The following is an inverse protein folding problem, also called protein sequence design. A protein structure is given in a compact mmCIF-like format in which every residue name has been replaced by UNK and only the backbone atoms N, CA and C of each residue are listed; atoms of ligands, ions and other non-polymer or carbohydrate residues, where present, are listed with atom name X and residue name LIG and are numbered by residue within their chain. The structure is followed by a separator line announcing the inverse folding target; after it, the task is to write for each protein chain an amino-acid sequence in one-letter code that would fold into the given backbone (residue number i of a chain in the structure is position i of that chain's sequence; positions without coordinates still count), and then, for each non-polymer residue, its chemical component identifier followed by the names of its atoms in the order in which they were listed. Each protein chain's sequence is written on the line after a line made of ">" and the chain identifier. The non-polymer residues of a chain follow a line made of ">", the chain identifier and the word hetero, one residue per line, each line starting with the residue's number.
data_IF_758858758726
#
_entry.id   IF_758858758726
#
_cell.length_a   1.000
_cell.length_b   1.000
_cell.length_c   1.000
_cell.angle_alpha   90.00
_cell.angle_beta   90.00
_cell.angle_gamma   90.00
#
_symmetry.space_group_name_H-M   'P 1'
#
loop_
_entity.id
_entity.type
_entity.pdbx_description
1 polymer ?
#
# COMPACT_ATOMS: atom_id res chain seq x y z
N UNK A 1 -72.42 -30.97 -1.84
CA UNK A 1 -70.95 -31.28 -1.25
C UNK A 1 -69.90 -30.31 -1.45
N UNK A 2 -69.58 -29.59 -0.41
CA UNK A 2 -68.37 -28.57 -0.77
C UNK A 2 -67.32 -28.60 0.03
N UNK A 3 -66.55 -28.87 -1.34
CA UNK A 3 -65.09 -28.86 -1.60
C UNK A 3 -64.44 -27.19 -1.81
N UNK A 4 -64.34 -26.72 -1.21
CA UNK A 4 -62.99 -26.16 -0.39
C UNK A 4 -61.73 -25.98 -1.44
N UNK A 5 -62.10 -24.42 -2.00
CA UNK A 5 -61.61 -24.06 -2.76
C UNK A 5 -60.83 -22.76 -1.66
N UNK A 6 -60.05 -23.04 -1.04
CA UNK A 6 -59.51 -22.46 0.17
C UNK A 6 -57.94 -23.25 0.23
N UNK A 7 -57.28 -22.87 -0.76
CA UNK A 7 -55.88 -23.26 -1.25
C UNK A 7 -55.10 -22.28 -1.64
N UNK A 8 -55.33 -20.84 -1.90
CA UNK A 8 -54.37 -19.75 -1.92
C UNK A 8 -54.62 -18.62 -0.84
N UNK A 9 -53.85 -18.43 -0.05
CA UNK A 9 -53.55 -17.59 1.35
C UNK A 9 -52.40 -17.82 1.71
N UNK A 10 -51.28 -18.59 2.04
CA UNK A 10 -50.23 -18.27 2.68
C UNK A 10 -49.46 -19.19 2.80
N UNK A 11 -48.62 -18.20 1.82
CA UNK A 11 -46.70 -18.32 2.13
C UNK A 11 -46.37 -17.16 1.57
N UNK A 12 -46.58 -16.15 2.45
CA UNK A 12 -46.22 -14.79 2.43
C UNK A 12 -44.79 -14.88 3.11
N UNK A 13 -43.45 -14.40 2.17
CA UNK A 13 -42.51 -14.19 2.74
C UNK A 13 -41.69 -14.03 4.29
N UNK A 14 -40.60 -15.04 3.98
CA UNK A 14 -39.53 -15.21 5.13
C UNK A 14 -38.38 -14.50 4.73
N UNK A 15 -38.54 -13.03 4.50
CA UNK A 15 -37.59 -12.16 4.01
C UNK A 15 -36.90 -12.36 5.97
N UNK A 16 -35.96 -13.07 5.98
CA UNK A 16 -35.05 -13.09 6.83
C UNK A 16 -34.07 -11.77 6.78
N UNK A 17 -34.56 -10.35 7.21
CA UNK A 17 -33.68 -9.46 7.60
C UNK A 17 -32.72 -9.56 8.73
N UNK A 18 -31.55 -10.13 8.21
CA UNK A 18 -30.61 -10.06 9.22
C UNK A 18 -30.13 -8.38 9.66
N UNK A 19 -30.40 -8.23 10.92
CA UNK A 19 -30.85 -7.24 11.79
C UNK A 19 -28.71 -6.75 11.44
N UNK A 20 -28.33 -5.54 10.85
CA UNK A 20 -26.82 -5.16 10.79
C UNK A 20 -26.20 -4.57 12.64
N UNK A 21 -27.04 -4.97 13.03
CA UNK A 21 -26.39 -4.61 14.57
C UNK A 21 -26.59 -5.70 15.16
N UNK A 22 -27.22 -7.18 14.97
CA UNK A 22 -27.43 -8.71 15.51
C UNK A 22 -26.08 -8.43 16.44
N UNK A 23 -25.61 -8.37 17.70
CA UNK A 23 -24.38 -8.71 18.74
C UNK A 23 -23.62 -9.96 18.66
N UNK A 24 -24.66 -10.97 18.43
CA UNK A 24 -24.50 -12.57 18.63
C UNK A 24 -23.67 -13.08 17.36
N UNK A 25 -23.12 -12.64 16.50
CA UNK A 25 -22.30 -12.51 15.88
C UNK A 25 -20.97 -11.53 15.61
N UNK A 26 -20.70 -10.70 17.12
CA UNK A 26 -19.60 -10.62 17.31
C UNK A 26 -18.54 -11.74 18.13
N UNK A 27 -18.47 -12.91 17.26
CA UNK A 27 -17.87 -13.57 17.38
C UNK A 27 -16.06 -13.48 17.19
N UNK A 28 -15.58 -13.48 18.41
CA UNK A 28 -14.00 -13.10 18.59
C UNK A 28 -13.32 -13.18 17.80
N UNK A 29 -12.96 -12.95 16.34
CA UNK A 29 -12.06 -12.85 15.18
C UNK A 29 -11.17 -11.84 16.49
N UNK A 30 -10.32 -13.06 16.70
CA UNK A 30 -8.59 -12.90 17.42
C UNK A 30 -8.06 -12.18 16.72
N UNK A 31 -7.64 -10.47 17.35
CA UNK A 31 -6.90 -9.55 17.02
C UNK A 31 -5.59 -10.23 16.48
N UNK A 32 -5.81 -10.56 14.86
CA UNK A 32 -4.72 -10.79 14.43
C UNK A 32 -4.45 -9.65 13.84
N UNK A 33 -3.24 -8.89 14.12
CA UNK A 33 -2.46 -8.26 13.70
C UNK A 33 -3.33 -6.92 13.16
N UNK A 34 -3.45 -5.98 13.73
CA UNK A 34 -2.94 -4.32 13.30
C UNK A 34 -1.52 -4.92 13.41
N UNK A 35 -1.40 -4.76 11.94
CA UNK A 35 0.27 -5.66 11.11
C UNK A 35 0.70 -3.60 11.22
N UNK A 36 0.88 -2.88 12.24
CA UNK A 36 1.89 -1.99 12.68
C UNK A 36 3.04 -2.68 11.80
N UNK A 37 2.97 -2.73 10.28
CA UNK A 37 4.44 -2.77 9.39
C UNK A 37 5.08 -1.34 9.72
N UNK A 38 5.94 -1.92 11.29
CA UNK A 38 6.62 -1.10 12.13
C UNK A 38 7.43 -1.02 10.58
N UNK A 39 7.14 -0.16 9.88
CA UNK A 39 8.35 0.94 8.69
C UNK A 39 9.48 1.15 9.53
N UNK A 40 10.29 0.06 9.67
CA UNK A 40 11.78 0.24 10.93
C UNK A 40 12.62 1.54 9.64
N UNK A 41 12.27 2.88 9.66
CA UNK A 41 13.52 3.56 8.73
C UNK A 41 14.93 3.89 9.76
N UNK A 42 14.89 2.36 10.26
CA UNK A 42 16.17 2.68 11.00
C UNK A 42 17.50 2.60 10.23
N UNK A 43 18.17 3.51 10.07
CA UNK A 43 19.19 4.04 9.86
C UNK A 43 20.99 3.36 9.57
N UNK A 44 20.45 1.97 9.34
CA UNK A 44 21.34 0.96 9.33
C UNK A 44 22.56 0.95 7.66
N UNK A 45 21.47 1.60 7.24
CA UNK A 45 22.35 1.67 5.85
C UNK A 45 22.95 3.55 5.40
N UNK A 46 23.82 3.55 4.56
CA UNK A 46 23.83 5.09 4.21
C UNK A 46 22.87 5.63 3.68
N UNK A 47 22.33 6.84 3.83
CA UNK A 47 21.58 7.59 3.12
C UNK A 47 22.08 8.49 2.33
N UNK A 48 21.64 8.21 0.55
CA UNK A 48 22.06 8.90 -0.56
C UNK A 48 21.77 9.57 -0.63
N UNK A 49 22.03 10.74 -0.50
CA UNK A 49 21.70 12.45 -1.16
C UNK A 49 20.65 13.32 0.37
N UNK A 50 21.69 12.71 1.27
CA UNK A 50 21.28 13.26 2.58
C UNK A 50 20.72 14.47 2.60
N UNK A 51 21.81 16.04 1.83
CA UNK A 51 21.31 17.08 2.00
C UNK A 51 20.62 17.60 0.35
N UNK A 52 20.17 16.45 -0.30
CA UNK A 52 19.28 16.67 -1.22
C UNK A 52 18.06 16.50 -1.14
N UNK A 53 16.82 17.31 -1.69
CA UNK A 53 15.53 17.69 -1.28
C UNK A 53 14.95 16.67 -2.46
N UNK A 54 13.62 16.02 -1.88
CA UNK A 54 13.49 15.22 -3.22
C UNK A 54 12.74 15.71 -4.44
N UNK A 55 12.31 17.20 -4.33
CA UNK A 55 11.66 17.65 -5.63
C UNK A 55 13.00 18.06 -6.61
N UNK A 56 14.23 18.18 -6.27
CA UNK A 56 15.31 18.32 -6.63
C UNK A 56 16.06 16.95 -7.46
N UNK A 57 15.14 16.33 -7.23
CA UNK A 57 15.46 14.81 -7.98
C UNK A 57 14.24 14.43 -9.43
N UNK A 58 15.25 14.37 -10.28
CA UNK A 58 14.51 14.05 -11.01
C UNK A 58 14.37 12.85 -11.49
N UNK A 59 13.50 11.03 -11.60
CA UNK A 59 13.33 10.11 -11.84
C UNK A 59 13.31 9.90 -13.34
N UNK A 60 14.51 9.20 -13.84
CA UNK A 60 15.11 9.17 -15.43
C UNK A 60 15.18 7.74 -16.05
N UNK A 61 14.42 6.92 -14.59
CA UNK A 61 14.40 5.43 -15.86
C UNK A 61 14.64 4.22 -14.36
N UNK A 62 14.53 3.02 -14.62
CA UNK A 62 14.35 1.96 -14.20
C UNK A 62 15.39 0.88 -15.06
N UNK A 63 16.39 0.01 -14.10
CA UNK A 63 17.06 -0.59 -14.79
C UNK A 63 16.59 -1.99 -14.16
N UNK A 64 16.15 -2.92 -15.17
CA UNK A 64 16.04 -4.62 -14.93
C UNK A 64 17.54 -5.39 -15.46
N UNK A 65 18.17 -6.01 -14.74
CA UNK A 65 19.20 -6.64 -14.91
C UNK A 65 18.98 -8.17 -14.30
N UNK A 66 18.85 -9.28 -14.92
CA UNK A 66 18.69 -10.54 -14.49
C UNK A 66 16.85 -10.07 -13.42
N UNK A 67 17.28 -10.55 -11.99
CA UNK A 67 16.58 -10.10 -11.12
C UNK A 67 16.45 -8.88 -9.91
N UNK A 68 17.36 -8.00 -10.44
CA UNK A 68 17.72 -7.09 -10.03
C UNK A 68 17.18 -5.54 -10.46
N UNK A 69 16.48 -5.33 -9.60
CA UNK A 69 15.62 -3.65 -10.34
C UNK A 69 16.30 -2.43 -9.20
N UNK A 70 17.05 -1.61 -10.37
CA UNK A 70 17.65 -0.07 -9.47
C UNK A 70 16.30 1.33 -10.15
N UNK A 71 16.26 1.93 -9.22
CA UNK A 71 16.12 2.85 -9.88
C UNK A 71 16.78 4.34 -10.10
N UNK A 72 16.78 4.75 -11.14
CA UNK A 72 17.78 6.01 -11.63
C UNK A 72 17.66 7.42 -11.25
N UNK A 73 17.95 8.28 -10.40
CA UNK A 73 17.43 9.85 -9.92
C UNK A 73 18.91 10.45 -10.76
N UNK A 74 18.33 11.91 -11.46
CA UNK A 74 19.37 12.76 -11.71
C UNK A 74 19.03 13.62 -10.53
N UNK A 75 20.28 14.32 -10.34
CA UNK A 75 20.59 15.82 -9.11
C UNK A 75 19.86 17.08 -10.08
N UNK A 76 20.41 18.30 -9.62
CA UNK A 76 20.61 19.35 -10.22
C UNK A 76 22.22 19.33 -11.08
N UNK A 77 22.88 18.80 -10.40
CA UNK A 77 24.64 18.80 -11.08
C UNK A 77 24.81 17.59 -11.86
N UNK A 78 23.19 16.83 -12.65
CA UNK A 78 23.85 15.82 -13.33
C UNK A 78 24.20 14.87 -12.91
N UNK A 79 24.28 14.53 -11.64
CA UNK A 79 24.79 13.15 -10.73
C UNK A 79 23.83 12.14 -11.01
N UNK A 80 23.81 11.12 -11.50
CA UNK A 80 23.27 9.87 -11.37
C UNK A 80 23.18 9.10 -10.38
N UNK A 81 21.99 8.63 -9.63
CA UNK A 81 21.92 7.59 -8.52
C UNK A 81 21.40 6.53 -8.57
N UNK A 82 21.66 5.79 -8.28
CA UNK A 82 20.93 3.90 -8.45
C UNK A 82 20.36 3.88 -6.76
N UNK A 83 19.43 3.61 -7.18
CA UNK A 83 18.92 3.36 -5.58
C UNK A 83 18.11 1.70 -5.97
N UNK A 84 17.86 0.99 -5.13
CA UNK A 84 17.30 -0.22 -4.67
C UNK A 84 16.58 -0.11 -4.11
N UNK A 85 15.13 -1.14 -3.64
CA UNK A 85 14.69 -1.63 -2.69
C UNK A 85 15.63 -1.83 -1.46
N UNK A 86 14.38 -0.62 -0.54
CA UNK A 86 14.92 -0.70 0.51
C UNK A 86 15.96 0.60 1.04
N UNK A 87 16.64 1.38 -0.13
CA UNK A 87 17.39 2.35 0.32
C UNK A 87 17.09 3.83 0.59
N UNK A 88 17.45 4.30 1.48
CA UNK A 88 17.01 5.56 2.23
C UNK A 88 17.68 6.60 1.43
N UNK A 89 16.85 7.72 0.67
CA UNK A 89 17.07 8.77 0.34
C UNK A 89 16.78 10.02 0.62
N UNK A 90 17.77 11.02 0.33
CA UNK A 90 16.96 12.39 0.29
C UNK A 90 17.05 13.28 1.89
N UNK A 91 16.70 13.93 2.05
CA UNK A 91 16.51 15.18 3.41
C UNK A 91 15.14 14.21 3.87
N UNK A 92 14.41 14.24 3.39
CA UNK A 92 12.83 13.60 3.76
C UNK A 92 12.74 12.43 4.43
N UNK A 93 13.97 11.83 3.94
CA UNK A 93 14.26 10.32 4.76
C UNK A 93 13.05 9.40 4.14
N UNK A 94 13.34 9.66 2.76
CA UNK A 94 12.73 8.67 1.48
C UNK A 94 13.03 7.35 1.39
N UNK A 95 12.41 6.45 1.40
CA UNK A 95 12.37 4.77 1.27
C UNK A 95 12.55 4.43 0.23
N UNK A 96 12.69 3.54 -0.75
CA UNK A 96 12.50 2.63 -1.94
C UNK A 96 11.78 1.56 -1.11
N UNK A 97 10.32 1.32 -1.44
CA UNK A 97 9.75 -0.15 -1.25
C UNK A 97 10.02 -0.89 -2.03
N UNK A 98 9.13 -0.77 -3.71
CA UNK A 98 9.10 -1.17 -4.80
C UNK A 98 9.09 -0.66 -5.69
N UNK A 99 9.91 -1.43 -7.08
CA UNK A 99 10.72 -0.90 -7.89
C UNK A 99 9.84 -1.85 -9.24
N UNK A 100 9.06 -1.44 -10.14
CA UNK A 100 8.59 -1.97 -11.60
C UNK A 100 8.84 -1.11 -12.70
N UNK A 101 9.03 -1.68 -14.00
CA UNK A 101 9.40 -0.74 -15.25
C UNK A 101 8.09 0.56 -15.25
N UNK A 102 6.87 0.28 -14.54
CA UNK A 102 5.99 1.38 -14.83
C UNK A 102 5.98 2.34 -13.38
N UNK A 103 6.20 2.03 -12.83
CA UNK A 103 5.96 2.45 -10.93
C UNK A 103 7.07 2.36 -10.39
N UNK A 104 7.47 3.38 -9.64
CA UNK A 104 8.12 3.52 -8.35
C UNK A 104 7.22 3.27 -6.97
N UNK A 105 7.37 2.33 -5.88
CA UNK A 105 6.78 3.03 -4.90
C UNK A 105 7.40 3.28 -3.71
N UNK A 106 7.45 4.47 -2.84
CA UNK A 106 8.64 4.94 -1.89
C UNK A 106 7.44 5.24 -1.01
N UNK A 107 8.44 5.14 0.02
CA UNK A 107 7.65 5.74 1.69
C UNK A 107 8.42 6.78 1.91
N UNK A 108 7.45 7.56 2.92
CA UNK A 108 8.04 8.79 3.51
C UNK A 108 8.19 8.45 5.15
N UNK A 109 9.10 8.07 5.33
CA UNK A 109 9.59 7.84 6.89
C UNK A 109 9.11 8.94 7.69
N UNK A 110 8.92 10.15 7.76
CA UNK A 110 9.02 11.05 8.35
C UNK A 110 7.29 11.31 8.86
N UNK A 111 6.91 11.24 7.12
CA UNK A 111 5.16 11.45 7.57
C UNK A 111 4.40 10.49 7.05
N UNK A 112 5.44 9.31 7.59
CA UNK A 112 4.68 8.05 7.71
C UNK A 112 3.64 7.98 5.95
N UNK A 113 3.82 8.23 4.76
CA UNK A 113 3.37 8.08 3.86
C UNK A 113 3.68 7.50 2.78
N UNK A 114 2.81 6.94 1.90
CA UNK A 114 3.16 6.12 0.16
C UNK A 114 2.76 7.02 -0.67
N UNK A 115 3.98 7.20 -1.47
CA UNK A 115 3.85 7.97 -2.86
C UNK A 115 4.25 6.58 -4.08
N UNK A 116 3.89 7.41 -4.98
CA UNK A 116 4.40 6.67 -6.48
C UNK A 116 4.65 7.38 -7.24
N UNK A 117 6.28 7.28 -8.04
CA UNK A 117 6.14 7.77 -9.46
C UNK A 117 5.93 7.10 -10.69
N UNK A 118 5.67 7.48 -11.34
CA UNK A 118 5.62 6.56 -12.76
C UNK A 118 6.82 7.21 -13.61
N UNK A 119 7.16 5.78 -14.17
CA UNK A 119 8.68 5.47 -14.87
C UNK A 119 8.35 6.44 -15.93
#
# INVERSE_FOLDING_TARGET
>A
MKKLILFLFFVSYTVFGQDPFDRTRRGIKSDTSTINNSYSCSSSHRIFAENTAFQLLKLIGVIEFKNEKNVMFLDQEKKIMMLRVNDIFTQEKLRIEEISLSKVKIFDCIQSKIMYLDV
#
